data_IF_059042665410
#
_entry.id   IF_059042665410
#
_cell.length_a   1.000
_cell.length_b   1.000
_cell.length_c   1.000
_cell.angle_alpha   90.00
_cell.angle_beta   90.00
_cell.angle_gamma   90.00
#
_symmetry.space_group_name_H-M   'P 1'
#
loop_
_entity.id
_entity.type
_entity.pdbx_description
1 polymer ?
#
# COMPACT_ATOMS: atom_id res chain seq x y z
N UNK A 1 -70.60 -75.87 5.45
CA UNK A 1 -69.86 -74.28 5.12
C UNK A 1 -68.33 -74.06 5.45
N UNK A 2 -67.89 -73.88 4.14
CA UNK A 2 -66.49 -74.20 3.28
C UNK A 2 -66.23 -72.15 3.79
N UNK A 3 -64.85 -72.37 4.45
CA UNK A 3 -63.88 -71.12 4.75
C UNK A 3 -62.67 -71.09 4.13
N UNK A 4 -63.00 -69.97 3.17
CA UNK A 4 -62.33 -69.16 1.91
C UNK A 4 -61.21 -68.75 3.12
N UNK A 5 -59.71 -69.46 2.53
CA UNK A 5 -58.79 -68.03 3.57
C UNK A 5 -58.07 -67.42 2.17
N UNK A 6 -58.62 -66.28 2.20
CA UNK A 6 -57.85 -65.33 1.51
C UNK A 6 -56.28 -65.00 1.71
N UNK A 7 -55.29 -65.32 1.15
CA UNK A 7 -54.02 -64.96 1.41
C UNK A 7 -53.50 -63.84 0.54
N UNK A 8 -53.53 -62.45 1.32
CA UNK A 8 -53.07 -61.06 0.82
C UNK A 8 -51.70 -61.33 0.54
N UNK A 9 -50.81 -61.51 -0.97
CA UNK A 9 -49.70 -61.72 -0.75
C UNK A 9 -49.25 -59.80 -0.98
N UNK A 10 -48.49 -59.35 0.31
CA UNK A 10 -48.19 -58.18 -0.26
C UNK A 10 -46.74 -57.85 -0.73
N UNK A 11 -46.41 -57.60 -2.21
CA UNK A 11 -45.14 -57.18 -2.73
C UNK A 11 -45.03 -55.71 -2.06
N UNK A 12 -43.88 -55.83 -1.33
CA UNK A 12 -42.94 -54.80 -0.73
C UNK A 12 -41.82 -54.28 -2.27
N UNK A 13 -42.37 -53.20 -2.66
CA UNK A 13 -41.74 -52.48 -3.76
C UNK A 13 -40.63 -51.98 -2.88
N UNK A 14 -39.47 -52.03 -2.97
CA UNK A 14 -38.18 -51.66 -2.13
C UNK A 14 -38.07 -50.58 -3.49
N UNK A 15 -38.38 -49.63 -3.25
CA UNK A 15 -37.96 -48.11 -4.24
C UNK A 15 -36.53 -47.97 -4.02
N UNK A 16 -35.41 -48.58 -4.89
CA UNK A 16 -34.04 -48.22 -4.70
C UNK A 16 -34.27 -46.52 -4.89
N UNK A 17 -34.04 -45.39 -4.01
CA UNK A 17 -33.68 -44.17 -4.34
C UNK A 17 -32.24 -44.09 -4.60
N UNK A 18 -32.35 -44.28 -6.47
CA UNK A 18 -30.96 -43.92 -6.75
C UNK A 18 -30.39 -42.40 -6.59
N UNK A 19 -29.52 -42.10 -5.54
CA UNK A 19 -29.08 -40.82 -5.01
C UNK A 19 -28.47 -40.41 -6.25
N UNK A 20 -29.43 -39.02 -6.90
CA UNK A 20 -28.90 -38.67 -7.76
C UNK A 20 -27.52 -37.62 -7.31
N UNK A 21 -26.68 -38.25 -7.66
CA UNK A 21 -25.41 -37.16 -7.06
C UNK A 21 -25.53 -35.75 -8.39
N UNK A 22 -25.86 -34.74 -7.52
CA UNK A 22 -26.02 -33.57 -8.43
C UNK A 22 -24.28 -33.68 -8.65
N UNK A 23 -24.26 -33.17 -10.76
CA UNK A 23 -23.19 -32.60 -11.07
C UNK A 23 -22.64 -31.64 -10.68
N UNK A 24 -21.36 -31.21 -10.04
CA UNK A 24 -20.67 -30.08 -9.82
C UNK A 24 -19.60 -30.33 -10.94
N UNK A 25 -19.50 -30.60 -11.80
CA UNK A 25 -18.49 -30.58 -12.66
C UNK A 25 -18.76 -29.57 -14.00
N UNK A 26 -17.57 -28.85 -14.29
CA UNK A 26 -17.90 -27.35 -14.61
C UNK A 26 -16.76 -26.49 -14.17
N UNK A 27 -16.69 -25.06 -14.62
CA UNK A 27 -16.62 -23.99 -14.75
C UNK A 27 -16.92 -23.33 -13.69
N UNK A 28 -16.61 -22.59 -12.51
CA UNK A 28 -17.31 -21.75 -11.51
C UNK A 28 -16.34 -20.45 -11.28
N UNK A 29 -16.94 -19.83 -11.59
CA UNK A 29 -16.23 -18.37 -11.53
C UNK A 29 -16.49 -17.32 -10.56
N UNK A 30 -15.71 -16.72 -10.46
CA UNK A 30 -16.45 -15.24 -9.57
C UNK A 30 -15.45 -14.25 -9.05
N UNK A 31 -15.82 -14.01 -7.70
CA UNK A 31 -14.82 -13.38 -6.41
C UNK A 31 -14.49 -14.35 -5.57
N UNK A 32 -12.72 -13.91 -4.65
CA UNK A 32 -12.20 -14.45 -3.98
C UNK A 32 -11.78 -12.51 -2.89
N UNK A 33 -12.73 -12.79 -1.82
CA UNK A 33 -12.41 -11.34 -1.13
C UNK A 33 -11.38 -11.97 -0.11
N UNK A 34 -10.10 -11.23 0.16
CA UNK A 34 -8.83 -11.60 0.97
C UNK A 34 -8.61 -10.01 1.47
N UNK A 35 -8.14 -10.10 2.77
CA UNK A 35 -7.38 -8.12 3.20
C UNK A 35 -6.85 -8.08 2.13
N UNK A 36 -5.91 -8.40 0.96
CA UNK A 36 -5.28 -7.51 0.07
C UNK A 36 -6.49 -7.31 -0.63
N UNK A 37 -7.95 -6.95 -0.70
CA UNK A 37 -8.74 -6.82 -1.95
C UNK A 37 -9.34 -7.90 -2.23
N UNK A 38 -10.56 -7.92 -3.14
CA UNK A 38 -10.86 -8.49 -4.28
C UNK A 38 -10.02 -8.91 -5.41
N UNK A 39 -9.89 -10.94 -5.23
CA UNK A 39 -9.72 -11.14 -6.60
C UNK A 39 -10.21 -11.74 -7.69
N UNK A 40 -9.87 -11.96 -8.77
CA UNK A 40 -11.08 -12.97 -9.42
C UNK A 40 -10.31 -14.20 -9.44
N UNK A 41 -11.64 -15.38 -9.18
CA UNK A 41 -11.30 -16.73 -9.49
C UNK A 41 -11.87 -17.67 -10.19
N UNK A 42 -11.22 -18.01 -11.11
CA UNK A 42 -11.66 -19.42 -12.07
C UNK A 42 -11.70 -20.87 -11.45
N UNK A 43 -12.39 -21.73 -11.63
CA UNK A 43 -12.10 -22.84 -10.30
C UNK A 43 -12.60 -24.04 -11.73
N UNK A 44 -12.18 -24.63 -12.33
CA UNK A 44 -12.85 -25.74 -13.21
C UNK A 44 -12.82 -27.31 -12.47
N UNK A 45 -13.79 -27.77 -12.71
CA UNK A 45 -13.88 -29.04 -11.45
C UNK A 45 -14.11 -30.30 -12.49
N UNK A 46 -13.67 -31.29 -12.99
CA UNK A 46 -13.80 -32.52 -13.37
C UNK A 46 -13.58 -34.07 -12.79
N UNK A 47 -14.78 -34.72 -13.54
CA UNK A 47 -14.93 -35.92 -12.53
C UNK A 47 -14.47 -36.96 -13.35
N UNK A 48 -13.62 -38.12 -12.74
CA UNK A 48 -12.88 -39.29 -13.80
C UNK A 48 -13.14 -40.45 -12.68
N UNK A 49 -14.51 -40.88 -13.52
CA UNK A 49 -14.52 -42.07 -12.62
C UNK A 49 -15.35 -41.78 -10.91
N UNK A 50 -14.94 -42.13 -10.24
CA UNK A 50 -15.20 -41.31 -8.46
C UNK A 50 -14.09 -40.49 -8.09
N UNK A 51 -13.26 -40.12 -8.72
CA UNK A 51 -12.08 -38.99 -8.40
C UNK A 51 -12.31 -37.45 -9.26
N UNK A 52 -12.93 -36.78 -8.19
CA UNK A 52 -12.73 -35.48 -8.42
C UNK A 52 -11.40 -34.55 -8.73
N UNK A 53 -11.51 -34.29 -9.59
CA UNK A 53 -10.11 -33.18 -10.04
C UNK A 53 -10.28 -31.57 -10.09
N UNK A 54 -9.23 -30.45 -9.52
CA UNK A 54 -9.61 -29.11 -9.80
C UNK A 54 -8.70 -28.43 -10.91
N UNK A 55 -8.69 -27.54 -11.45
CA UNK A 55 -7.77 -26.44 -11.76
C UNK A 55 -8.07 -25.17 -11.63
N UNK A 56 -7.25 -24.43 -11.54
CA UNK A 56 -7.55 -22.85 -11.07
C UNK A 56 -6.77 -21.79 -11.60
N UNK A 57 -7.64 -20.78 -11.79
CA UNK A 57 -6.71 -19.54 -12.43
C UNK A 57 -7.33 -18.61 -10.89
N UNK A 58 -6.21 -17.44 -10.63
CA UNK A 58 -6.37 -16.37 -9.80
C UNK A 58 -6.26 -15.08 -10.46
N UNK A 59 -7.10 -14.26 -10.55
CA UNK A 59 -6.38 -13.11 -10.88
C UNK A 59 -6.08 -11.78 -10.24
N UNK A 60 -5.29 -11.28 -10.00
CA UNK A 60 -4.53 -10.40 -8.89
C UNK A 60 -3.75 -9.65 -9.28
N UNK A 61 -3.82 -8.58 -8.42
CA UNK A 61 -3.01 -6.88 -8.69
C UNK A 61 -1.83 -7.52 -10.09
N UNK A 62 -0.93 -8.48 -9.83
CA UNK A 62 0.17 -8.41 -10.39
C UNK A 62 0.09 -9.33 -11.13
N UNK A 63 -0.88 -9.96 -11.77
CA UNK A 63 -1.40 -10.79 -12.95
C UNK A 63 -1.88 -11.94 -12.97
N UNK A 64 -1.87 -12.82 -13.85
CA UNK A 64 -3.04 -14.22 -13.22
C UNK A 64 -2.01 -15.31 -12.74
N UNK A 65 -2.27 -15.81 -11.56
CA UNK A 65 -1.91 -16.89 -11.08
C UNK A 65 -2.14 -18.30 -11.51
N UNK A 66 -1.84 -19.55 -11.64
CA UNK A 66 -2.31 -20.80 -12.00
C UNK A 66 -1.94 -21.57 -10.77
N UNK A 67 -2.14 -21.86 -9.21
CA UNK A 67 -1.69 -22.75 -8.75
C UNK A 67 -2.17 -23.88 -8.96
N UNK A 68 -1.62 -24.73 -8.34
CA UNK A 68 -1.67 -26.34 -8.25
C UNK A 68 -2.83 -27.04 -7.53
N UNK A 69 -3.84 -27.42 -8.04
CA UNK A 69 -4.81 -28.13 -7.20
C UNK A 69 -4.24 -29.62 -6.98
N UNK A 70 -5.00 -29.83 -5.94
CA UNK A 70 -5.03 -31.23 -5.14
C UNK A 70 -5.73 -31.63 -3.87
N UNK A 71 -6.16 -32.51 -3.59
CA UNK A 71 -7.19 -33.33 -2.53
C UNK A 71 -8.59 -32.23 -2.22
N UNK A 72 -8.64 -32.68 -3.52
CA UNK A 72 -10.64 -32.30 -3.84
C UNK A 72 -10.99 -33.54 -3.82
N UNK A 73 -12.08 -32.79 -2.24
CA UNK A 73 -12.81 -33.82 -1.68
C UNK A 73 -14.70 -33.17 -2.18
N UNK A 74 -15.34 -33.92 -2.24
CA UNK A 74 -16.61 -33.42 -2.55
C UNK A 74 -17.42 -34.53 -1.25
N UNK A 75 -18.59 -34.23 -0.83
CA UNK A 75 -19.58 -34.39 0.56
C UNK A 75 -20.78 -33.95 0.45
N UNK A 76 -21.74 -34.65 -0.26
CA UNK A 76 -23.19 -34.12 -0.60
C UNK A 76 -23.07 -32.31 -1.29
N UNK A 77 -22.99 -31.80 -0.65
CA UNK A 77 -22.94 -30.15 -1.51
C UNK A 77 -21.67 -29.89 -0.79
N UNK A 78 -21.09 -30.15 0.14
CA UNK A 78 -20.03 -29.46 0.53
C UNK A 78 -18.30 -30.14 0.10
N UNK A 79 -17.71 -29.42 -0.38
CA UNK A 79 -16.19 -29.23 -1.23
C UNK A 79 -15.18 -28.69 -0.57
N UNK A 80 -14.32 -29.60 -0.62
CA UNK A 80 -12.84 -29.00 0.23
C UNK A 80 -11.65 -29.24 -0.89
N UNK A 81 -10.63 -28.54 -1.10
CA UNK A 81 -9.74 -28.65 -1.78
C UNK A 81 -8.66 -27.84 -1.25
N UNK A 82 -7.12 -27.94 -1.86
CA UNK A 82 -6.23 -27.26 -1.47
C UNK A 82 -5.72 -27.20 -2.91
N UNK A 83 -5.09 -25.59 -3.14
CA UNK A 83 -4.53 -24.97 -3.76
C UNK A 83 -2.83 -24.16 -3.58
N UNK A 84 -2.09 -24.84 -4.13
CA UNK A 84 -0.06 -24.52 -4.24
C UNK A 84 -0.12 -23.55 -4.67
N UNK A 85 0.77 -22.54 -4.77
CA UNK A 85 1.14 -21.25 -5.43
C UNK A 85 2.63 -21.66 -5.49
N UNK A 86 3.31 -21.22 -6.50
CA UNK A 86 4.41 -21.16 -7.21
C UNK A 86 5.33 -20.69 -6.36
N UNK A 87 5.31 -19.19 -5.01
CA UNK A 87 5.69 -19.01 -4.35
C UNK A 87 5.77 -19.84 -2.89
N UNK A 88 5.54 -21.27 -2.68
CA UNK A 88 5.26 -22.05 -1.65
C UNK A 88 4.15 -21.44 -0.76
N UNK A 89 3.18 -20.85 -1.05
CA UNK A 89 1.31 -20.68 -0.51
C UNK A 89 0.59 -21.43 -0.98
N UNK A 90 0.14 -22.08 0.42
CA UNK A 90 -1.11 -23.14 0.59
C UNK A 90 -1.95 -22.25 0.57
N UNK A 91 -3.17 -22.55 -0.07
CA UNK A 91 -4.65 -22.14 -0.03
C UNK A 91 -5.45 -23.46 0.18
N UNK A 92 -5.75 -23.45 1.53
CA UNK A 92 -7.43 -24.57 1.82
C UNK A 92 -8.73 -24.01 1.79
N UNK A 93 -9.54 -24.49 0.73
CA UNK A 93 -10.65 -24.06 0.68
C UNK A 93 -11.52 -24.85 1.43
N UNK A 94 -12.71 -24.12 1.78
CA UNK A 94 -14.32 -24.93 2.07
C UNK A 94 -15.26 -24.34 1.65
N UNK A 95 -16.24 -25.28 1.15
CA UNK A 95 -17.30 -24.19 0.26
C UNK A 95 -18.34 -25.06 0.04
N UNK A 96 -19.45 -24.62 -0.46
CA UNK A 96 -20.55 -25.41 -0.48
C UNK A 96 -21.35 -24.87 -1.59
N UNK A 97 -21.50 -25.53 -2.52
CA UNK A 97 -22.62 -25.80 -3.48
C UNK A 97 -24.22 -25.39 -3.06
N UNK A 98 -24.87 -24.55 -3.66
CA UNK A 98 -26.25 -24.13 -3.64
C UNK A 98 -26.69 -23.58 -4.83
N UNK A 99 -27.23 -24.64 -5.85
CA UNK A 99 -27.37 -24.80 -7.14
C UNK A 99 -26.21 -24.69 -8.00
N UNK A 100 -26.40 -23.14 -8.78
CA UNK A 100 -25.26 -22.63 -9.71
C UNK A 100 -24.58 -21.59 -8.86
N UNK A 101 -23.86 -21.48 -7.52
CA UNK A 101 -23.27 -21.15 -6.61
C UNK A 101 -22.61 -21.80 -5.55
N UNK A 102 -21.54 -21.49 -5.46
CA UNK A 102 -20.33 -22.47 -4.83
C UNK A 102 -19.38 -21.03 -3.83
N UNK A 103 -20.03 -21.24 -2.53
CA UNK A 103 -19.24 -19.99 -1.48
C UNK A 103 -19.13 -20.84 -0.33
N UNK A 104 -17.84 -19.88 0.47
CA UNK A 104 -16.98 -20.60 1.28
C UNK A 104 -16.25 -19.66 1.85
N UNK A 105 -15.18 -20.33 2.45
CA UNK A 105 -14.01 -19.76 2.98
C UNK A 105 -12.72 -20.24 2.16
N UNK A 106 -11.73 -19.69 3.16
CA UNK A 106 -10.06 -20.25 2.50
C UNK A 106 -9.53 -19.81 3.10
N UNK A 107 -7.76 -20.30 3.68
CA UNK A 107 -7.32 -19.80 4.61
C UNK A 107 -5.45 -20.16 3.75
N UNK A 108 -5.07 -19.16 4.13
CA UNK A 108 -3.48 -19.30 3.16
C UNK A 108 -2.58 -18.98 4.16
N UNK A 109 -1.56 -20.37 3.49
CA UNK A 109 -0.43 -20.50 5.01
C UNK A 109 0.82 -20.35 4.18
N UNK A 110 1.62 -20.56 4.79
CA UNK A 110 3.09 -20.90 4.51
C UNK A 110 4.14 -21.53 5.36
N UNK A 111 4.88 -22.33 4.87
CA UNK A 111 5.43 -22.92 6.42
C UNK A 111 5.00 -23.20 7.32
N UNK A 112 3.23 -23.55 7.19
CA UNK A 112 2.44 -24.37 8.51
C UNK A 112 2.00 -22.52 9.46
N UNK A 113 2.46 -21.49 8.79
CA UNK A 113 1.96 -20.23 9.38
C UNK A 113 1.13 -20.11 8.34
N UNK A 114 -0.06 -19.16 9.11
CA UNK A 114 -1.14 -19.00 8.48
C UNK A 114 -1.01 -17.24 7.88
N UNK A 115 -0.92 -17.01 6.87
CA UNK A 115 -0.94 -15.58 6.47
C UNK A 115 -2.33 -15.20 6.02
N UNK A 116 -3.28 -15.31 5.57
CA UNK A 116 -4.30 -14.54 5.47
C UNK A 116 -5.74 -15.21 5.40
N UNK A 117 -7.00 -15.37 5.57
CA UNK A 117 -8.28 -15.77 5.55
C UNK A 117 -9.02 -14.78 4.16
N UNK A 118 -10.56 -15.48 4.19
CA UNK A 118 -11.46 -15.02 3.53
C UNK A 118 -12.35 -15.35 3.24
N UNK A 119 -12.98 -15.24 1.90
CA UNK A 119 -14.22 -15.72 0.88
C UNK A 119 -14.48 -15.78 -0.21
N UNK A 120 -15.21 -17.09 -0.69
CA UNK A 120 -15.12 -17.33 -1.89
C UNK A 120 -16.88 -17.02 -2.78
N UNK A 121 -16.89 -16.43 -3.41
CA UNK A 121 -18.02 -16.26 -4.19
C UNK A 121 -18.17 -16.28 -5.92
N UNK A 122 -18.67 -17.75 -5.85
CA UNK A 122 -18.28 -18.47 -7.04
C UNK A 122 -19.66 -18.85 -8.07
N UNK A 123 -20.06 -18.60 -9.52
CA UNK A 123 -21.02 -18.63 -10.16
C UNK A 123 -21.02 -20.41 -10.93
N UNK A 124 -21.35 -20.75 -11.51
CA UNK A 124 -21.52 -22.26 -12.71
C UNK A 124 -20.95 -21.30 -13.86
N UNK A 125 -20.47 -21.02 -14.57
CA UNK A 125 -20.58 -20.49 -15.85
C UNK A 125 -20.33 -18.78 -15.53
N UNK A 126 -20.09 -18.57 -14.48
CA UNK A 126 -19.56 -17.03 -14.78
C UNK A 126 -18.31 -16.59 -14.90
N UNK A 127 -17.98 -15.25 -14.78
CA UNK A 127 -16.36 -14.80 -14.84
C UNK A 127 -15.80 -14.21 -13.81
N UNK A 128 -14.87 -14.09 -13.68
CA UNK A 128 -13.62 -13.74 -13.08
C UNK A 128 -14.12 -12.46 -12.20
N UNK A 129 -14.23 -11.95 -11.34
CA UNK A 129 -14.38 -10.85 -11.10
C UNK A 129 -13.07 -10.03 -11.35
N UNK A 130 -13.55 -8.39 -11.31
CA UNK A 130 -12.31 -7.76 -11.76
C UNK A 130 -11.45 -7.48 -10.38
N UNK A 131 -10.09 -7.69 -10.39
CA UNK A 131 -9.54 -6.93 -9.25
C UNK A 131 -9.61 -5.66 -8.65
N UNK A 132 -10.22 -5.77 -7.06
CA UNK A 132 -10.26 -4.41 -6.65
C UNK A 132 -9.23 -4.41 -5.15
N UNK A 133 -8.18 -3.99 -5.50
CA UNK A 133 -7.22 -3.55 -4.04
C UNK A 133 -8.35 -2.85 -2.97
N UNK A 134 -8.07 -3.65 -1.83
CA UNK A 134 -8.54 -2.83 -0.82
C UNK A 134 -7.95 -1.76 -0.54
N UNK A 135 -8.82 -0.17 -1.01
CA UNK A 135 -8.48 0.70 -0.94
C UNK A 135 -7.54 0.72 0.26
N UNK A 136 -6.74 1.87 0.02
CA UNK A 136 -5.57 2.34 1.21
C UNK A 136 -6.51 3.23 1.40
N UNK A 137 -7.68 4.46 2.15
CA UNK A 137 -8.21 5.44 2.74
C UNK A 137 -7.40 6.34 3.47
N UNK A 138 -7.33 7.34 3.53
CA UNK A 138 -7.22 8.41 4.99
C UNK A 138 -8.44 8.01 5.99
N UNK A 139 -7.80 7.40 7.56
CA UNK A 139 -8.09 6.88 8.45
C UNK A 139 -9.19 8.34 9.05
N UNK A 140 -10.25 8.14 9.34
CA UNK A 140 -11.19 8.99 9.72
C UNK A 140 -11.17 9.25 11.06
N UNK A 141 -10.54 8.10 11.54
CA UNK A 141 -10.64 8.44 13.24
C UNK A 141 -9.30 9.05 13.78
N UNK A 142 -8.41 9.45 12.51
CA UNK A 142 -7.08 9.75 12.62
C UNK A 142 -7.49 11.46 13.75
N UNK A 143 -6.89 11.57 14.65
CA UNK A 143 -6.86 12.83 15.56
C UNK A 143 -5.34 13.70 14.99
N UNK A 144 -5.64 15.03 14.22
CA UNK A 144 -5.54 15.63 13.70
C UNK A 144 -5.14 16.87 15.02
N UNK A 145 -6.10 16.96 15.79
CA UNK A 145 -5.55 18.49 16.68
C UNK A 145 -4.31 17.96 17.69
N UNK A 146 -4.09 19.54 16.97
CA UNK A 146 -3.11 20.05 17.98
C UNK A 146 -3.08 20.68 19.10
N UNK A 147 -2.22 20.39 20.10
CA UNK A 147 -2.38 21.32 21.45
C UNK A 147 -1.98 22.13 21.87
N UNK A 148 -0.88 22.42 21.24
CA UNK A 148 0.04 23.76 21.34
C UNK A 148 0.06 23.94 19.52
N UNK A 149 -0.31 24.48 19.15
CA UNK A 149 -0.09 25.13 17.91
C UNK A 149 1.01 26.00 17.83
N UNK A 150 1.90 25.99 16.91
CA UNK A 150 3.40 26.92 16.54
C UNK A 150 2.91 27.59 15.78
N UNK A 151 1.82 28.21 15.49
CA UNK A 151 1.35 29.21 15.10
C UNK A 151 -0.36 29.82 15.58
N UNK A 152 -0.44 30.64 15.90
CA UNK A 152 -1.83 31.14 16.24
C UNK A 152 -2.87 31.34 15.63
N UNK A 153 -1.87 32.57 14.48
CA UNK A 153 -2.29 33.61 13.23
C UNK A 153 -1.45 33.65 12.27
N UNK A 154 -1.88 33.59 11.73
CA UNK A 154 -0.93 33.46 10.54
C UNK A 154 0.39 32.89 9.94
N UNK A 155 0.00 31.76 10.22
CA UNK A 155 1.23 30.70 9.58
C UNK A 155 1.84 30.90 8.53
N UNK A 156 2.68 30.08 7.98
CA UNK A 156 3.21 29.76 7.02
C UNK A 156 2.42 29.12 5.66
N UNK A 157 1.93 30.12 4.43
CA UNK A 157 1.18 29.77 3.31
C UNK A 157 2.35 28.49 3.13
N UNK A 158 1.25 27.52 2.24
CA UNK A 158 1.63 26.00 2.04
C UNK A 158 0.81 25.70 0.75
N UNK A 159 1.90 25.60 -0.28
CA UNK A 159 0.95 25.68 -1.44
C UNK A 159 0.83 23.91 -1.73
N UNK A 160 0.04 22.98 -2.00
CA UNK A 160 -0.24 21.95 -2.14
C UNK A 160 -0.32 21.52 -3.54
N UNK A 161 0.42 20.43 -4.16
CA UNK A 161 0.95 20.34 -5.71
C UNK A 161 -0.70 18.92 -5.57
N UNK A 162 -1.38 19.54 -6.79
CA UNK A 162 -2.26 18.83 -6.91
C UNK A 162 -2.82 18.47 -8.72
N UNK A 163 -1.53 19.41 -9.24
CA UNK A 163 -1.63 19.61 -10.99
C UNK A 163 -0.72 18.77 -11.68
N UNK A 164 -0.29 17.99 -11.26
CA UNK A 164 0.74 16.84 -12.02
C UNK A 164 0.43 15.22 -11.15
N UNK A 165 -0.94 14.84 -11.55
CA UNK A 165 -2.01 13.30 -10.83
C UNK A 165 -1.23 13.16 -9.76
N UNK A 166 -1.18 13.88 -9.23
CA UNK A 166 -0.63 13.70 -7.30
C UNK A 166 -1.97 12.21 -7.54
N UNK A 167 -0.59 10.80 -7.16
CA UNK A 167 -1.31 10.27 -5.88
C UNK A 167 -2.08 10.49 -4.65
N UNK A 168 -1.31 11.47 -4.35
CA UNK A 168 -1.92 12.06 -3.24
C UNK A 168 -2.15 13.41 -2.93
N UNK A 169 -2.96 13.85 -2.39
CA UNK A 169 -3.87 15.34 -2.84
C UNK A 169 -4.18 15.78 -0.82
N UNK A 170 -4.49 17.07 -0.66
CA UNK A 170 -4.77 17.54 0.29
C UNK A 170 -6.38 17.18 0.98
N UNK A 171 -7.07 16.86 0.20
CA UNK A 171 -8.27 16.23 0.69
C UNK A 171 -8.78 14.97 0.46
N UNK A 172 -7.40 13.98 -0.31
CA UNK A 172 -7.84 12.67 -0.43
C UNK A 172 -6.62 11.92 0.43
N UNK A 173 -5.87 11.06 0.42
CA UNK A 173 -5.26 10.27 1.35
C UNK A 173 -4.14 11.04 2.14
N UNK A 174 -4.10 12.09 1.68
CA UNK A 174 -3.01 13.20 2.51
C UNK A 174 -4.05 14.17 3.40
N UNK A 175 -5.20 14.07 3.27
CA UNK A 175 -6.46 14.84 4.22
C UNK A 175 -6.02 14.64 5.74
N UNK A 176 -5.38 13.46 6.59
CA UNK A 176 -4.71 13.68 7.53
C UNK A 176 -3.36 14.86 7.93
N UNK A 177 -3.07 14.63 7.07
CA UNK A 177 -1.61 15.82 7.47
C UNK A 177 -1.95 17.14 7.02
N UNK A 178 -3.06 17.34 5.92
CA UNK A 178 -3.06 18.68 5.66
C UNK A 178 -3.98 18.90 6.82
N UNK A 179 -4.95 18.47 7.70
CA UNK A 179 -5.40 18.75 8.80
C UNK A 179 -4.36 18.87 9.88
N UNK A 180 -3.47 17.93 10.11
CA UNK A 180 -2.21 18.23 11.04
C UNK A 180 -1.77 19.27 11.40
N UNK A 181 -1.13 19.92 10.17
CA UNK A 181 -0.36 20.82 9.70
C UNK A 181 -1.41 22.30 9.72
N UNK A 182 -2.15 22.37 9.40
CA UNK A 182 -3.51 23.14 9.50
C UNK A 182 -3.93 23.32 11.05
N UNK A 183 -4.04 22.13 11.67
CA UNK A 183 -4.48 22.52 13.13
C UNK A 183 -3.19 22.79 13.97
N UNK A 184 -1.77 23.03 13.24
CA UNK A 184 -0.46 23.53 14.00
C UNK A 184 -0.79 25.23 13.15
N UNK A 185 -1.75 25.42 12.76
CA UNK A 185 -1.50 27.01 11.99
C UNK A 185 -1.28 27.51 10.75
N UNK A 186 -0.79 26.28 10.05
CA UNK A 186 -0.06 26.15 8.51
C UNK A 186 -1.35 26.49 7.46
N UNK A 187 -1.39 27.41 6.87
CA UNK A 187 -2.11 27.98 5.49
C UNK A 187 -2.40 27.12 4.18
N UNK A 188 -3.17 26.09 4.04
CA UNK A 188 -3.13 25.46 3.08
C UNK A 188 -3.92 25.67 1.46
N UNK A 189 -3.33 25.38 0.55
CA UNK A 189 -3.86 26.15 -0.50
C UNK A 189 -3.95 24.80 -1.60
N UNK A 190 -4.61 24.26 -2.10
CA UNK A 190 -4.50 23.28 -3.12
C UNK A 190 -4.22 24.20 -4.16
N UNK A 191 -2.91 23.04 -5.25
CA UNK A 191 -2.35 23.92 -6.42
C UNK A 191 -2.98 23.02 -7.50
N UNK A 192 -3.71 23.54 -8.46
CA UNK A 192 -4.27 23.01 -9.61
C UNK A 192 -3.68 23.43 -10.99
N UNK A 193 -2.69 24.34 -10.41
CA UNK A 193 -1.93 24.73 -11.71
C UNK A 193 -0.44 24.74 -12.24
N UNK A 194 0.09 24.52 -13.74
CA UNK A 194 1.45 23.78 -13.77
C UNK A 194 2.55 25.19 -13.13
N UNK A 195 3.22 24.82 -12.73
CA UNK A 195 4.71 25.69 -11.36
C UNK A 195 5.18 26.84 -12.76
N UNK A 196 4.92 27.95 -12.08
CA UNK A 196 5.91 29.18 -12.51
C UNK A 196 6.00 30.04 -11.40
N UNK A 197 7.23 31.25 -11.43
CA UNK A 197 7.35 31.95 -10.66
C UNK A 197 5.66 32.90 -9.80
N UNK A 198 4.88 33.12 -10.97
CA UNK A 198 3.55 33.32 -10.45
C UNK A 198 3.08 32.55 -9.51
N UNK A 199 2.92 31.27 -9.87
CA UNK A 199 2.00 30.43 -9.21
C UNK A 199 2.67 29.94 -7.86
N UNK A 200 3.95 30.12 -7.59
CA UNK A 200 4.75 30.38 -6.75
C UNK A 200 4.69 31.53 -5.32
N UNK A 201 3.90 32.43 -6.53
CA UNK A 201 4.16 33.86 -4.82
C UNK A 201 3.50 33.97 -4.10
N UNK A 202 3.95 34.36 -3.43
CA UNK A 202 3.38 34.73 -1.74
C UNK A 202 3.24 33.34 -1.27
N UNK A 203 3.61 31.88 -1.50
CA UNK A 203 3.81 31.12 -0.64
C UNK A 203 5.45 30.79 0.19
N UNK A 204 5.00 29.97 1.16
CA UNK A 204 6.49 29.75 2.23
C UNK A 204 6.93 28.61 1.91
N UNK A 205 5.77 27.50 1.87
CA UNK A 205 6.37 26.19 1.01
C UNK A 205 5.59 25.45 0.40
N UNK A 206 6.38 24.63 -0.46
CA UNK A 206 5.38 24.01 -1.65
C UNK A 206 5.50 22.57 -1.13
N UNK A 207 4.38 21.38 -0.73
CA UNK A 207 4.45 20.16 -1.05
C UNK A 207 4.17 19.81 -2.10
N UNK A 208 5.01 18.65 -2.14
CA UNK A 208 4.67 17.76 -3.51
C UNK A 208 4.63 16.42 -3.10
N UNK A 209 3.72 15.11 -3.27
CA UNK A 209 3.49 13.84 -2.72
C UNK A 209 3.11 13.23 -3.90
N UNK A 210 3.72 12.12 -4.42
CA UNK A 210 3.69 11.59 -5.81
C UNK A 210 3.15 12.09 -7.13
N UNK A 211 3.69 12.66 -7.47
CA UNK A 211 3.77 13.02 -8.62
C UNK A 211 3.59 12.23 -9.75
N UNK A 212 2.72 12.22 -10.67
CA UNK A 212 3.00 11.17 -11.64
C UNK A 212 2.67 11.30 -13.20
N UNK A 213 3.45 11.21 -14.34
CA UNK A 213 3.54 11.00 -16.09
C UNK A 213 1.99 11.10 -16.08
N UNK A 214 1.40 10.04 -15.36
CA UNK A 214 -0.24 9.68 -16.18
C UNK A 214 -1.54 9.53 -14.60
N UNK A 215 -2.40 10.05 -15.00
CA UNK A 215 -3.20 9.88 -14.24
C UNK A 215 -3.61 8.34 -13.06
N UNK A 216 -3.04 7.46 -13.85
CA UNK A 216 -3.19 5.97 -13.86
C UNK A 216 -1.88 5.22 -13.17
N UNK A 217 -1.55 5.07 -11.76
CA UNK A 217 -0.65 4.64 -11.22
C UNK A 217 0.31 3.46 -11.89
N UNK A 218 -0.76 2.86 -12.59
CA UNK A 218 -0.56 1.35 -13.29
C UNK A 218 0.15 1.97 -14.64
N UNK A 219 -0.46 2.85 -15.06
CA UNK A 219 -0.09 3.08 -16.51
C UNK A 219 1.60 3.30 -16.54
N UNK A 220 1.19 2.59 -18.07
CA UNK A 220 3.14 2.69 -18.12
C UNK A 220 3.99 4.13 -18.17
N UNK A 221 2.79 5.46 -18.73
CA UNK A 221 3.19 6.82 -18.93
C UNK A 221 3.50 7.27 -17.42
N UNK A 222 2.74 6.55 -16.42
CA UNK A 222 2.81 7.17 -14.82
C UNK A 222 4.29 7.30 -14.23
N UNK A 223 5.16 6.51 -15.00
CA UNK A 223 6.98 6.94 -14.70
C UNK A 223 7.61 7.59 -15.38
N UNK A 224 6.89 8.57 -16.89
CA UNK A 224 6.99 9.48 -16.85
C UNK A 224 7.26 11.04 -16.66
N UNK A 225 8.29 12.48 -16.83
CA UNK A 225 8.26 12.96 -15.68
C UNK A 225 6.96 14.23 -15.43
N UNK A 226 6.79 14.08 -14.31
CA UNK A 226 5.65 14.72 -14.14
C UNK A 226 5.53 16.27 -14.39
N UNK A 227 6.93 16.65 -14.35
CA UNK A 227 7.01 18.34 -14.51
C UNK A 227 7.86 18.25 -15.75
N UNK A 228 7.39 19.51 -16.19
CA UNK A 228 8.22 19.95 -17.44
C UNK A 228 9.81 20.60 -17.14
N UNK A 229 10.56 21.15 -17.49
CA UNK A 229 11.87 20.99 -17.28
C UNK A 229 11.91 23.01 -16.67
N UNK A 230 10.80 23.73 -17.26
CA UNK A 230 10.63 25.39 -17.26
C UNK A 230 9.85 25.13 -15.80
N UNK A 231 9.02 24.28 -15.34
CA UNK A 231 8.62 24.09 -14.16
C UNK A 231 9.51 23.64 -12.77
N UNK A 232 10.08 22.61 -13.01
CA UNK A 232 11.56 22.12 -12.31
C UNK A 232 12.29 23.98 -11.68
N UNK A 233 12.81 24.76 -13.16
CA UNK A 233 13.68 25.53 -13.05
C UNK A 233 13.17 26.71 -11.98
N UNK A 234 11.95 26.92 -12.27
CA UNK A 234 10.57 28.07 -11.42
C UNK A 234 10.90 27.14 -10.53
N UNK A 235 10.61 26.29 -9.92
CA UNK A 235 10.53 25.63 -8.74
C UNK A 235 12.36 25.62 -7.72
N UNK A 236 13.38 25.40 -8.73
CA UNK A 236 14.16 25.53 -7.88
C UNK A 236 14.84 27.43 -7.93
N UNK A 237 14.39 28.46 -8.48
CA UNK A 237 14.91 28.92 -8.28
C UNK A 237 13.69 30.29 -7.18
N UNK A 238 12.27 29.47 -7.24
CA UNK A 238 12.11 30.05 -6.37
C UNK A 238 12.31 29.27 -4.52
N UNK A 239 13.21 28.20 -4.40
CA UNK A 239 13.54 28.12 -3.21
C UNK A 239 14.60 28.57 -3.31
N UNK A 240 15.54 28.69 -4.23
CA UNK A 240 16.90 29.88 -4.20
C UNK A 240 16.87 31.03 -3.54
N UNK A 241 15.40 31.56 -3.67
CA UNK A 241 14.54 33.15 -3.54
C UNK A 241 14.48 32.95 -2.00
N UNK A 242 14.31 31.89 -1.48
CA UNK A 242 13.69 31.70 -0.38
C UNK A 242 12.54 30.78 0.44
N UNK A 243 11.89 30.60 -0.84
CA UNK A 243 10.81 29.32 -0.49
C UNK A 243 11.67 28.00 -0.28
N UNK A 244 10.40 27.04 0.49
CA UNK A 244 10.86 25.89 1.03
C UNK A 244 10.12 24.92 0.22
N UNK A 245 10.83 23.50 0.46
CA UNK A 245 10.52 22.13 -0.98
C UNK A 245 9.97 20.78 0.12
N UNK A 246 9.57 20.48 0.29
CA UNK A 246 8.81 18.95 0.98
C UNK A 246 8.72 18.10 -0.56
N UNK A 247 9.62 17.48 -0.74
CA UNK A 247 9.43 16.99 -2.03
C UNK A 247 9.18 15.07 -1.69
N UNK A 248 7.97 14.62 -1.94
CA UNK A 248 7.79 13.40 -1.63
C UNK A 248 8.03 12.28 -2.91
N UNK A 249 8.72 11.42 -3.20
CA UNK A 249 8.26 10.25 -3.65
C UNK A 249 8.55 8.70 -3.42
N UNK A 250 7.88 7.99 -3.78
CA UNK A 250 7.67 7.02 -3.40
C UNK A 250 8.03 5.92 -4.28
N UNK A 251 8.02 4.46 -3.87
CA UNK A 251 8.82 3.40 -4.60
C UNK A 251 8.16 3.82 -6.32
N UNK A 252 8.97 2.98 -7.36
CA UNK A 252 8.06 2.65 -9.01
C UNK A 252 6.77 3.48 -8.77
N UNK A 253 6.22 3.94 -9.64
CA UNK A 253 7.03 4.42 -10.56
C UNK A 253 7.14 5.94 -10.18
N UNK A 254 6.94 6.38 -8.78
CA UNK A 254 6.97 7.85 -8.22
C UNK A 254 7.99 8.19 -8.75
N UNK A 255 9.18 7.63 -7.71
CA UNK A 255 10.81 7.76 -8.38
C UNK A 255 11.09 8.33 -9.78
N UNK A 256 10.84 7.31 -10.62
CA UNK A 256 10.94 7.82 -12.11
C UNK A 256 10.59 9.37 -12.61
N UNK A 257 9.02 9.11 -11.87
CA UNK A 257 8.26 10.67 -12.73
C UNK A 257 8.85 11.92 -11.62
N UNK A 258 9.40 11.98 -10.66
CA UNK A 258 9.86 12.98 -9.94
C UNK A 258 11.43 13.42 -9.86
N UNK A 259 12.37 12.39 -10.75
CA UNK A 259 13.38 12.51 -11.01
C UNK A 259 14.25 14.00 -11.51
N UNK A 260 13.25 14.23 -12.34
CA UNK A 260 13.63 15.82 -13.01
C UNK A 260 13.82 16.59 -12.51
N UNK A 261 12.40 16.89 -11.56
CA UNK A 261 12.96 18.15 -10.86
C UNK A 261 14.18 17.84 -8.93
N UNK A 262 14.38 16.42 -8.88
CA UNK A 262 14.98 16.16 -7.73
C UNK A 262 16.63 16.32 -8.32
N UNK A 263 16.87 16.20 -9.62
CA UNK A 263 17.90 16.40 -9.99
C UNK A 263 18.15 17.95 -9.84
N UNK A 264 17.41 19.14 -10.16
CA UNK A 264 17.24 20.41 -9.60
C UNK A 264 17.94 20.94 -8.45
N UNK A 265 18.55 19.73 -7.57
CA UNK A 265 18.43 19.69 -5.87
C UNK A 265 19.62 18.88 -6.02
N UNK A 266 20.04 18.22 -7.24
CA UNK A 266 21.35 17.23 -6.75
C UNK A 266 21.03 15.68 -6.28
N UNK A 267 19.51 15.34 -6.09
CA UNK A 267 19.21 14.22 -5.30
C UNK A 267 18.81 12.97 -6.18
N UNK A 268 19.52 12.01 -6.36
CA UNK A 268 19.08 10.71 -7.09
C UNK A 268 18.04 9.70 -6.07
N UNK A 269 17.17 9.61 -7.27
CA UNK A 269 16.13 8.52 -6.23
C UNK A 269 16.51 7.42 -7.18
N UNK A 270 16.00 6.12 -6.24
CA UNK A 270 16.32 4.77 -6.42
C UNK A 270 15.67 4.27 -7.73
N UNK A 271 14.34 4.91 -7.95
CA UNK A 271 13.33 4.37 -8.59
C UNK A 271 12.44 3.06 -8.80
N UNK A 272 13.13 2.40 -7.62
CA UNK A 272 12.91 0.83 -7.43
C UNK A 272 12.05 0.93 -5.57
N UNK A 273 11.80 -0.56 -5.29
CA UNK A 273 11.33 -0.79 -4.24
C UNK A 273 12.73 -0.84 -3.08
N UNK A 274 12.26 0.01 -2.03
CA UNK A 274 13.56 -0.05 -0.82
C UNK A 274 13.18 -1.53 0.20
N UNK A 275 13.87 -2.40 0.60
CA UNK A 275 13.53 -3.58 1.88
C UNK A 275 14.74 -3.53 2.81
N UNK A 276 14.63 -3.82 4.06
CA UNK A 276 14.93 -4.01 4.90
C UNK A 276 14.90 -5.52 5.71
N UNK A 277 16.01 -6.71 5.69
CA UNK A 277 15.68 -8.09 6.06
C UNK A 277 15.71 -7.85 7.59
N UNK A 278 16.69 -7.15 8.31
CA UNK A 278 16.52 -6.50 9.53
C UNK A 278 15.91 -5.62 10.36
N UNK A 279 15.87 -4.83 9.71
CA UNK A 279 15.28 -3.89 10.13
C UNK A 279 14.06 -2.96 9.83
N UNK A 280 13.02 -3.71 9.70
CA UNK A 280 11.62 -4.17 9.92
C UNK A 280 10.46 -4.60 11.15
N UNK A 281 9.92 -3.75 10.71
CA UNK A 281 8.49 -4.09 11.84
C UNK A 281 7.76 -5.27 11.50
N UNK A 282 8.60 -6.76 12.25
CA UNK A 282 8.51 -7.97 12.24
C UNK A 282 7.09 -8.46 12.05
N UNK A 283 5.89 -7.91 12.79
CA UNK A 283 4.61 -8.25 13.30
C UNK A 283 4.17 -7.48 11.63
N UNK A 284 4.60 -7.10 11.18
CA UNK A 284 4.17 -6.42 9.62
C UNK A 284 4.61 -7.52 8.32
N UNK A 285 5.18 -8.64 8.59
CA UNK A 285 5.83 -9.27 7.54
C UNK A 285 6.29 -8.78 6.41
N UNK A 286 6.04 -7.64 6.35
CA UNK A 286 6.70 -6.57 5.06
C UNK A 286 7.79 -5.69 5.49
N UNK A 287 9.04 -6.47 4.43
CA UNK A 287 10.56 -6.12 4.65
C UNK A 287 10.18 -4.54 4.51
N UNK A 288 9.97 -4.06 3.03
CA UNK A 288 9.54 -2.55 3.06
C UNK A 288 8.89 -1.52 4.39
N UNK A 289 8.74 -2.16 5.11
CA UNK A 289 8.16 -1.55 6.80
C UNK A 289 9.31 -1.41 7.94
N UNK A 290 9.99 -0.29 7.30
CA UNK A 290 11.55 -0.21 7.70
C UNK A 290 11.00 0.81 9.35
N UNK A 291 12.08 0.18 10.38
CA UNK A 291 12.04 0.85 11.20
C UNK A 291 13.10 1.70 11.34
N UNK A 292 13.30 3.02 11.76
CA UNK A 292 14.47 3.86 12.30
C UNK A 292 13.96 4.25 13.26
N UNK A 293 15.46 4.32 14.48
CA UNK A 293 15.52 4.32 15.70
C UNK A 293 16.53 5.66 15.83
N UNK A 294 16.76 6.13 16.79
CA UNK A 294 17.64 7.18 17.48
C UNK A 294 19.14 5.67 17.80
N UNK A 295 18.51 5.02 18.54
CA UNK A 295 19.84 3.98 19.29
C UNK A 295 20.43 3.75 18.41
N UNK A 296 19.72 3.18 17.17
CA UNK A 296 20.37 2.77 16.30
C UNK A 296 21.34 3.48 15.17
N UNK A 297 21.34 4.84 15.50
CA UNK A 297 21.45 6.04 14.72
C UNK A 297 21.25 5.77 13.67
N UNK A 298 20.12 5.74 13.01
CA UNK A 298 19.54 5.43 11.29
C UNK A 298 18.62 6.34 11.50
N UNK A 299 17.92 7.20 12.65
CA UNK A 299 17.45 8.27 12.99
C UNK A 299 18.61 9.29 13.16
N UNK A 300 19.19 10.06 12.58
CA UNK A 300 20.32 10.69 12.95
C UNK A 300 19.55 11.85 13.58
N UNK A 301 20.55 12.60 14.84
CA UNK A 301 20.42 14.02 15.34
C UNK A 301 20.29 15.19 14.20
N UNK A 302 19.26 15.33 14.14
CA UNK A 302 18.80 16.71 12.97
C UNK A 302 17.66 18.04 13.97
N UNK A 303 17.48 19.17 13.28
CA UNK A 303 16.46 19.86 13.89
C UNK A 303 15.48 19.24 13.97
N UNK A 304 14.95 19.12 12.78
CA UNK A 304 13.57 18.06 12.52
C UNK A 304 13.47 16.42 13.52
N UNK A 305 14.14 16.31 14.08
CA UNK A 305 14.78 14.93 15.09
C UNK A 305 14.70 15.47 16.31
N UNK A 306 15.09 16.33 16.79
CA UNK A 306 15.19 17.07 17.97
C UNK A 306 14.14 17.82 18.74
N UNK A 307 13.32 18.24 17.34
CA UNK A 307 11.80 19.32 17.44
C UNK A 307 12.28 20.47 18.41
N UNK A 308 11.30 21.29 18.77
CA UNK A 308 11.69 22.42 19.96
C UNK A 308 12.16 21.98 21.55
N UNK A 309 11.27 21.15 21.81
CA UNK A 309 11.66 20.34 23.18
C UNK A 309 11.60 18.94 23.35
N UNK A 310 11.66 18.59 24.28
CA UNK A 310 11.77 17.11 24.84
C UNK A 310 10.70 16.54 24.67
N UNK A 311 9.24 16.96 24.17
CA UNK A 311 7.96 16.14 23.96
C UNK A 311 7.76 16.57 22.49
N UNK A 312 8.55 17.32 21.77
CA UNK A 312 9.07 16.88 19.89
C UNK A 312 9.61 16.27 19.39
N UNK A 313 10.65 15.40 20.32
CA UNK A 313 11.36 14.60 19.92
C UNK A 313 11.11 13.49 19.48
N UNK A 314 11.57 13.55 18.19
CA UNK A 314 11.34 11.90 17.39
C UNK A 314 12.53 10.87 17.88
N UNK A 315 12.22 9.32 18.10
CA UNK A 315 12.82 8.07 18.58
C UNK A 315 12.62 7.22 17.62
N UNK A 316 11.60 7.24 17.36
CA UNK A 316 10.89 5.91 16.52
C UNK A 316 10.14 6.21 15.48
N UNK A 317 10.59 5.67 14.16
CA UNK A 317 9.33 5.96 13.23
C UNK A 317 9.72 4.75 12.25
N UNK A 318 8.56 4.78 11.12
CA UNK A 318 8.18 4.07 10.14
C UNK A 318 7.92 4.68 9.26
N UNK A 319 8.65 3.54 8.06
CA UNK A 319 7.92 3.60 6.54
C UNK A 319 7.04 2.15 6.15
N UNK A 320 6.91 2.43 4.70
CA UNK A 320 5.52 1.74 4.46
C UNK A 320 5.93 1.28 3.32
N UNK A 321 7.19 0.88 2.98
CA UNK A 321 7.40 0.14 1.16
C UNK A 321 7.84 1.94 0.59
N UNK A 322 8.86 2.40 0.34
CA UNK A 322 9.51 3.23 -0.23
C UNK A 322 10.62 2.89 -1.37
N UNK A 323 11.51 4.48 -1.52
CA UNK A 323 12.82 4.24 -2.53
C UNK A 323 13.50 4.60 -1.98
N UNK A 324 15.27 4.45 -1.79
CA UNK A 324 16.01 4.88 -1.50
C UNK A 324 16.46 6.01 -2.52
N UNK A 325 16.91 7.18 -1.31
CA UNK A 325 17.56 8.22 -1.98
C UNK A 325 19.35 8.29 -1.83
N UNK A 326 19.32 8.98 -2.70
CA UNK A 326 21.34 9.80 -2.58
C UNK A 326 21.35 10.94 -2.60
N UNK A 327 21.86 11.89 -1.91
CA UNK A 327 22.02 13.41 -2.12
C UNK A 327 22.95 13.66 -2.31
N UNK A 328 23.43 15.13 -2.64
CA UNK A 328 24.63 15.57 -2.75
C UNK A 328 25.68 15.72 -1.60
N UNK A 329 26.66 16.54 -1.37
CA UNK A 329 27.58 16.05 -0.71
C UNK A 329 27.46 16.86 0.78
N UNK A 330 26.92 17.84 0.14
CA UNK A 330 26.41 18.90 1.66
C UNK A 330 24.65 18.56 2.05
N UNK A 331 23.96 17.79 1.41
CA UNK A 331 22.87 17.06 1.65
C UNK A 331 23.28 16.62 3.25
N UNK A 332 22.07 16.12 4.36
CA UNK A 332 22.28 15.90 5.40
C UNK A 332 21.05 14.46 5.44
N UNK A 333 21.47 13.27 5.60
CA UNK A 333 20.51 12.25 5.96
C UNK A 333 20.14 11.67 7.36
N UNK A 334 18.65 12.22 7.60
CA UNK A 334 18.60 12.31 8.79
C UNK A 334 17.20 10.54 8.74
N UNK A 335 17.69 10.02 7.38
CA UNK A 335 16.96 8.71 7.61
C UNK A 335 17.50 7.97 7.07
N UNK A 336 18.67 7.23 7.70
CA UNK A 336 19.90 6.14 7.24
C UNK A 336 19.64 4.60 6.57
N UNK A 337 19.66 4.61 5.69
CA UNK A 337 19.24 3.03 5.52
C UNK A 337 20.72 2.34 6.30
N UNK A 338 20.42 1.18 6.60
CA UNK A 338 21.77 0.26 6.91
C UNK A 338 22.21 -0.67 5.79
N UNK A 339 23.25 -1.36 6.11
CA UNK A 339 24.37 -1.86 4.95
C UNK A 339 22.98 -3.74 5.03
N UNK A 340 22.27 -3.60 5.50
CA UNK A 340 21.27 -5.10 5.07
C UNK A 340 20.26 -4.54 4.17
N UNK A 341 19.85 -3.13 3.93
CA UNK A 341 18.50 -2.51 3.26
C UNK A 341 19.17 -3.16 1.59
N UNK A 342 18.22 -3.26 0.64
CA UNK A 342 18.18 -3.29 -0.80
C UNK A 342 17.46 -2.63 -1.28
N UNK A 343 17.39 -2.25 -2.79
CA UNK A 343 16.79 -1.62 -3.53
C UNK A 343 16.85 -2.89 -4.46
N UNK A 344 15.01 -2.71 -5.17
CA UNK A 344 14.43 -4.22 -5.93
C UNK A 344 13.15 -3.69 -6.49
N UNK A 345 13.51 -4.39 -8.34
CA UNK A 345 12.17 -4.61 -8.89
C UNK A 345 11.45 -5.56 -8.98
N UNK A 346 10.20 -6.14 -9.03
CA UNK A 346 10.18 -7.49 -9.61
C UNK A 346 10.81 -8.17 -10.62
N UNK A 347 11.14 -9.30 -10.47
CA UNK A 347 12.01 -10.09 -11.57
C UNK A 347 13.73 -9.46 -11.89
N UNK A 348 14.25 -8.36 -10.44
CA UNK A 348 15.16 -8.33 -10.94
C UNK A 348 15.94 -8.52 -9.90
N UNK A 349 17.44 -9.02 -9.82
CA UNK A 349 18.66 -8.97 -8.81
C UNK A 349 18.79 -7.42 -7.56
N UNK A 350 18.13 -7.86 -6.72
CA UNK A 350 18.28 -6.71 -5.58
C UNK A 350 19.53 -6.15 -5.52
N UNK A 351 19.54 -4.58 -5.80
CA UNK A 351 21.06 -3.89 -5.53
C UNK A 351 21.21 -3.19 -3.68
N UNK A 352 22.50 -2.92 -3.63
CA UNK A 352 22.34 -2.72 -2.22
C UNK A 352 22.41 -1.02 -2.65
N UNK A 353 21.67 -0.83 -1.28
CA UNK A 353 21.26 0.64 -0.94
C UNK A 353 21.72 0.77 0.16
N UNK A 354 22.79 0.18 0.81
CA UNK A 354 24.00 0.79 1.94
C UNK A 354 24.33 2.11 1.91
N UNK A 355 24.46 2.78 2.50
CA UNK A 355 24.92 4.41 2.23
C UNK A 355 24.10 5.77 1.72
N UNK A 356 22.80 4.82 1.41
CA UNK A 356 21.22 5.60 0.94
C UNK A 356 20.82 6.26 1.97
N UNK A 357 19.55 6.78 1.87
CA UNK A 357 18.75 7.17 3.38
C UNK A 357 17.39 7.05 2.45
N UNK A 358 16.50 7.10 3.43
CA UNK A 358 14.46 7.73 2.93
C UNK A 358 14.36 8.85 3.62
N UNK A 359 15.47 9.61 3.82
CA UNK A 359 15.05 10.99 4.39
C UNK A 359 16.36 11.69 4.22
N UNK A 360 15.87 12.78 3.27
CA UNK A 360 17.05 13.86 3.22
C UNK A 360 17.23 15.23 3.05
N UNK A 361 17.69 16.13 3.62
CA UNK A 361 17.39 17.57 3.90
C UNK A 361 18.69 18.24 3.56
N UNK A 362 18.41 19.35 2.94
CA UNK A 362 19.49 20.30 2.17
C UNK A 362 19.26 21.86 2.21
N UNK A 363 20.18 22.76 2.32
CA UNK A 363 19.71 23.89 1.44
C UNK A 363 20.13 24.39 0.54
N UNK A 364 19.10 25.12 -0.43
CA UNK A 364 19.26 25.78 -1.65
C UNK A 364 19.22 27.18 -1.30
N UNK A 365 20.50 27.88 -1.66
CA UNK A 365 20.37 29.36 -2.06
C UNK A 365 19.79 29.45 -0.32
N UNK A 366 18.44 30.42 -0.30
CA UNK A 366 18.29 30.95 0.93
C UNK A 366 17.36 29.87 1.50
N UNK A 367 16.30 29.10 0.39
CA UNK A 367 15.62 28.12 0.83
C UNK A 367 15.99 26.90 1.42
N UNK A 368 14.96 26.09 1.86
CA UNK A 368 15.33 24.63 2.57
C UNK A 368 14.71 23.44 1.77
N UNK A 369 14.79 22.33 1.39
CA UNK A 369 14.69 21.06 1.30
C UNK A 369 14.35 19.84 1.79
N UNK A 370 13.43 19.47 1.83
CA UNK A 370 13.00 17.89 2.35
C UNK A 370 12.93 17.38 1.12
N UNK A 371 13.73 15.74 1.02
CA UNK A 371 12.93 14.91 0.11
C UNK A 371 12.83 13.52 0.80
N UNK A 372 12.05 12.88 0.96
CA UNK A 372 11.22 11.69 1.05
C UNK A 372 11.17 10.43 0.32
N UNK A 373 12.00 9.82 0.49
CA UNK A 373 11.53 8.19 -0.39
C UNK A 373 10.69 7.83 -0.03
N UNK A 374 9.68 7.71 0.54
CA UNK A 374 8.30 7.22 1.29
C UNK A 374 7.57 8.36 1.88
N UNK A 375 5.83 8.07 1.37
CA UNK A 375 4.99 8.59 1.24
C UNK A 375 3.91 8.43 2.03
N UNK A 376 3.48 7.05 2.67
CA UNK A 376 2.63 7.04 3.88
C UNK A 376 3.07 7.31 4.77
N UNK A 377 4.30 7.82 5.20
CA UNK A 377 4.81 8.00 6.59
C UNK A 377 4.23 9.04 7.15
N UNK A 378 3.80 10.15 6.06
CA UNK A 378 3.43 11.60 6.74
C UNK A 378 1.47 11.52 6.18
N UNK A 379 1.43 10.43 5.72
CA UNK A 379 -0.68 9.97 5.81
C UNK A 379 -0.91 9.28 7.27
N UNK A 380 -2.16 9.21 7.66
CA UNK A 380 -2.27 8.37 8.38
C UNK A 380 -3.99 7.84 7.22
N UNK A 381 -3.57 6.29 7.54
CA UNK A 381 -4.03 5.46 6.07
C UNK A 381 -4.59 4.38 7.01
N UNK A 382 -6.08 3.62 6.57
CA UNK A 382 -6.49 2.57 6.80
C UNK A 382 -6.72 1.68 5.30
N UNK A 383 -6.29 0.37 5.66
CA UNK A 383 -6.32 -0.04 4.09
C UNK A 383 -6.92 -1.44 4.62
N UNK A 384 -7.41 -2.79 3.41
CA UNK A 384 -7.21 -3.39 3.62
C UNK A 384 -8.83 -4.18 4.47
N UNK A 385 -9.39 -5.51 4.60
CA UNK A 385 -10.87 -5.74 5.67
C UNK A 385 -10.26 -5.94 6.74
N UNK A 386 -8.71 -5.36 7.44
CA UNK A 386 -8.91 -4.88 8.71
C UNK A 386 -8.69 -3.98 9.23
N UNK A 387 -8.67 -3.10 8.41
CA UNK A 387 -8.76 -1.68 8.35
C UNK A 387 -7.20 -1.54 9.24
N UNK A 388 -6.04 -2.23 8.44
CA UNK A 388 -4.48 -2.21 8.95
C UNK A 388 -4.17 -0.53 8.90
N UNK A 389 -3.61 0.01 9.61
CA UNK A 389 -3.47 1.41 10.13
C UNK A 389 -1.70 1.46 8.96
N UNK A 390 -1.43 2.66 8.88
CA UNK A 390 -0.33 3.12 7.87
C UNK A 390 -0.22 4.74 7.99
N UNK A 391 1.62 4.85 8.46
CA UNK A 391 1.70 5.94 8.83
C UNK A 391 1.24 7.11 9.74
N UNK A 392 1.36 7.96 10.14
CA UNK A 392 0.91 8.63 11.24
C UNK A 392 0.38 8.35 12.23
N UNK A 393 -0.94 7.33 11.87
CA UNK A 393 -1.83 6.34 12.35
C UNK A 393 -0.75 4.76 13.77
N UNK A 394 0.01 4.41 12.58
CA UNK A 394 0.79 3.06 12.89
C UNK A 394 0.93 3.28 14.63
N UNK A 395 0.96 2.35 15.34
CA UNK A 395 1.24 2.44 16.85
C UNK A 395 2.58 2.23 17.21
N UNK A 396 3.11 3.17 18.07
CA UNK A 396 4.29 2.82 18.60
C UNK A 396 5.38 3.99 18.22
N UNK A 397 4.87 4.56 17.30
CA UNK A 397 5.85 5.76 16.55
C UNK A 397 5.96 7.03 16.62
N UNK A 398 6.94 7.56 16.25
CA UNK A 398 6.62 9.32 15.57
C UNK A 398 6.04 9.71 14.84
N UNK A 399 5.91 9.18 13.97
CA UNK A 399 5.35 9.99 12.60
C UNK A 399 4.87 11.32 12.34
N UNK A 400 3.36 11.14 12.93
CA UNK A 400 2.94 12.47 13.41
C UNK A 400 3.59 13.49 14.24
N UNK A 401 4.93 13.13 14.95
CA UNK A 401 5.58 14.35 15.72
C UNK A 401 6.62 14.66 14.38
N UNK A 402 7.16 13.86 13.45
CA UNK A 402 7.98 14.01 12.58
C UNK A 402 7.31 14.74 11.32
N UNK A 403 5.96 14.93 11.15
CA UNK A 403 5.90 15.28 9.76
C UNK A 403 5.48 17.06 10.77
N UNK A 404 5.19 17.16 11.66
CA UNK A 404 5.07 18.66 12.53
C UNK A 404 6.68 19.57 12.30
N UNK A 405 7.43 18.65 12.81
CA UNK A 405 8.94 19.24 12.90
C UNK A 405 9.34 18.95 11.59
N UNK A 406 9.00 18.31 10.23
CA UNK A 406 9.90 18.55 8.76
C UNK A 406 8.74 20.13 8.50
N UNK A 407 7.48 20.57 8.98
CA UNK A 407 6.94 21.66 8.78
C UNK A 407 7.58 22.59 9.67
N UNK A 408 7.94 22.91 10.34
CA UNK A 408 8.64 23.43 11.20
C UNK A 408 9.93 23.96 11.09
N UNK A 409 10.72 23.11 9.82
CA UNK A 409 12.02 23.02 10.07
C UNK A 409 11.80 23.91 8.13
N UNK A 410 10.94 23.65 7.23
CA UNK A 410 10.80 24.51 6.23
C UNK A 410 10.22 25.65 6.63
N UNK A 411 9.55 25.93 7.45
CA UNK A 411 9.16 27.31 8.04
C UNK A 411 9.94 27.99 8.52
N UNK A 412 11.24 27.48 8.84
CA UNK A 412 12.68 28.30 9.86
C UNK A 412 11.96 28.46 11.32
N UNK A 413 11.04 27.96 11.91
CA UNK A 413 10.69 27.28 13.16
C UNK A 413 11.98 26.69 13.73
N UNK A 414 12.33 25.87 13.10
CA UNK A 414 13.83 25.21 13.52
C UNK A 414 15.04 25.27 12.98
N UNK A 415 15.73 25.89 13.82
CA UNK A 415 16.93 25.50 12.89
C UNK A 415 18.52 24.93 12.83
#
# INVERSE_FOLDING_TARGET
MKKLILFILTLAISSLVLAQHADYAGTWAGSMNRPAGLAGIEFTLTRDGDVWKGTMKMRVPNGELTPTVSDVQIAGADISFTATQANGNVLKFKARFDGDKLNGTFETSRDGNKLAEGTIALTRGGQMAAVQQAGQVADPDFNARVAHPAYSKNGPKVLFDEAHNNFHTASGRYKPFADLITSDGFQITPNKQKFSAQTLKGFDILVISNALGAPAMNAPEAANPAFTEVECDAVRDWVRAGGSLLLIADHAPMGSANQILSDRFGVNMSKMFTADSENYAKESNNLGFIIYTRESGRLADHAITRGRNLSERVNKIATFTGQSLKGPPDSFAFMKLADSAVDAMPNTAPTSAAGRAQGLVLNSGKGRVVVLGEAAMLSAQVGGANQTKFGMNYPGIDNRQLALNIMHWLSGLLK
#
